data_IF_599196838060
#
_entry.id   IF_599196838060
#
_cell.length_a   1.000
_cell.length_b   1.000
_cell.length_c   1.000
_cell.angle_alpha   90.00
_cell.angle_beta   90.00
_cell.angle_gamma   90.00
#
_symmetry.space_group_name_H-M   'P 1'
#
loop_
_entity.id
_entity.type
_entity.pdbx_description
1 polymer ?
#
# COMPACT_ATOMS: atom_id res chain seq x y z
N UNK A 1 13.11 -18.09 -7.83
CA UNK A 1 12.47 -18.10 -6.49
C UNK A 1 11.24 -17.29 -5.83
N UNK A 2 12.01 -16.22 -5.99
CA UNK A 2 10.92 -15.19 -5.03
C UNK A 2 9.57 -14.79 -6.25
N UNK A 3 9.92 -14.63 -7.02
CA UNK A 3 8.61 -14.30 -7.98
C UNK A 3 7.58 -15.67 -8.30
N UNK A 4 8.53 -16.97 -8.15
CA UNK A 4 7.74 -17.63 -8.13
C UNK A 4 6.71 -18.10 -6.81
N UNK A 5 7.70 -17.71 -5.64
CA UNK A 5 6.94 -17.73 -4.48
C UNK A 5 5.33 -16.58 -4.52
N UNK A 6 5.75 -15.58 -4.95
CA UNK A 6 4.28 -14.55 -4.80
C UNK A 6 3.61 -14.87 -5.83
N UNK A 7 3.52 -15.56 -7.07
CA UNK A 7 2.78 -16.31 -7.70
C UNK A 7 1.84 -17.08 -7.37
N UNK A 8 2.89 -18.23 -6.59
CA UNK A 8 2.23 -19.82 -5.32
C UNK A 8 1.50 -18.96 -4.48
N UNK A 9 1.83 -17.61 -3.91
CA UNK A 9 1.10 -17.78 -2.80
C UNK A 9 -0.29 -16.40 -3.23
N UNK A 10 -0.06 -16.07 -4.12
CA UNK A 10 -1.46 -15.24 -5.03
C UNK A 10 -2.45 -16.21 -5.62
N UNK A 11 -1.74 -17.45 -6.14
CA UNK A 11 -2.93 -18.86 -6.43
C UNK A 11 -3.71 -19.12 -5.13
N UNK A 12 -2.55 -19.30 -4.17
CA UNK A 12 -3.16 -19.85 -2.93
C UNK A 12 -4.49 -19.28 -2.50
N UNK A 13 -4.45 -17.48 -2.51
CA UNK A 13 -4.92 -16.30 -1.67
C UNK A 13 -6.78 -16.57 -2.85
N UNK A 14 -5.99 -16.69 -4.25
CA UNK A 14 -7.40 -16.82 -5.38
C UNK A 14 -7.88 -18.00 -4.95
N UNK A 15 -7.31 -19.28 -5.00
CA UNK A 15 -8.21 -20.52 -4.24
C UNK A 15 -9.13 -20.22 -2.97
N UNK A 16 -8.38 -19.71 -1.73
CA UNK A 16 -9.53 -19.41 -0.74
C UNK A 16 -10.27 -18.27 -1.20
N UNK A 17 -10.65 -17.78 -2.04
CA UNK A 17 -11.97 -16.95 -2.30
C UNK A 17 -13.23 -17.20 -2.25
N UNK A 18 -13.94 -16.49 -1.08
CA UNK A 18 -15.49 -17.27 -1.36
C UNK A 18 -15.18 -18.16 -0.16
N UNK A 19 -14.42 -18.86 0.20
CA UNK A 19 -14.04 -19.74 1.25
C UNK A 19 -13.85 -18.88 2.94
N UNK A 20 -14.24 -20.23 3.84
CA UNK A 20 -13.97 -19.53 5.14
C UNK A 20 -12.21 -18.93 5.77
N UNK A 21 -11.59 -19.59 4.73
CA UNK A 21 -9.93 -19.52 5.08
C UNK A 21 -9.19 -18.58 4.51
N UNK A 22 -10.28 -17.90 4.11
CA UNK A 22 -9.63 -16.53 3.35
C UNK A 22 -9.28 -15.21 4.87
N UNK A 23 -10.17 -15.07 5.71
CA UNK A 23 -9.91 -14.06 6.75
C UNK A 23 -8.75 -14.78 7.24
N UNK A 24 -8.42 -15.89 7.80
CA UNK A 24 -7.58 -16.42 8.46
C UNK A 24 -6.39 -15.93 7.69
N UNK A 25 -6.66 -16.49 6.51
CA UNK A 25 -5.22 -16.65 5.69
C UNK A 25 -4.46 -14.93 5.54
N UNK A 26 -5.42 -14.48 4.93
CA UNK A 26 -5.35 -12.67 5.02
C UNK A 26 -4.50 -12.20 6.50
N UNK A 27 -5.13 -12.65 7.37
CA UNK A 27 -4.68 -12.17 8.77
C UNK A 27 -3.35 -12.13 8.94
N UNK A 28 -2.91 -13.66 8.70
CA UNK A 28 -1.66 -14.36 9.02
C UNK A 28 -0.66 -13.35 7.99
N UNK A 29 -0.68 -12.66 6.82
CA UNK A 29 -0.31 -11.99 6.08
C UNK A 29 -0.25 -10.52 6.89
N UNK A 30 -1.47 -10.13 6.59
CA UNK A 30 -1.23 -8.92 7.62
C UNK A 30 -0.18 -8.57 8.96
N UNK A 31 -0.20 -9.79 9.71
CA UNK A 31 0.16 -9.84 10.95
C UNK A 31 2.15 -10.11 10.69
N UNK A 32 2.36 -10.41 9.55
CA UNK A 32 3.76 -10.95 9.34
C UNK A 32 4.50 -9.30 8.75
N UNK A 33 3.23 -8.15 7.93
CA UNK A 33 3.45 -7.27 7.16
C UNK A 33 4.25 -6.64 8.47
N UNK A 34 3.19 -6.12 9.77
CA UNK A 34 3.24 -5.85 10.96
C UNK A 34 4.89 -6.19 11.37
N UNK A 35 4.74 -6.71 11.64
CA UNK A 35 5.57 -7.52 12.25
C UNK A 35 7.15 -7.14 12.20
N UNK A 36 7.57 -7.18 10.41
CA UNK A 36 8.40 -6.76 9.70
C UNK A 36 8.63 -5.18 9.85
N UNK A 37 7.52 -4.68 10.03
CA UNK A 37 7.63 -3.15 10.60
C UNK A 37 7.89 -2.83 11.74
N UNK A 38 7.39 -3.36 12.62
CA UNK A 38 7.70 -3.45 14.37
C UNK A 38 9.37 -3.51 14.03
N UNK A 39 10.15 -4.41 13.87
CA UNK A 39 11.49 -4.71 13.49
C UNK A 39 11.89 -3.76 12.90
N UNK A 40 11.78 -3.10 12.18
CA UNK A 40 12.72 -2.06 10.89
C UNK A 40 12.64 -0.98 11.96
N UNK A 41 11.52 -0.68 12.29
CA UNK A 41 11.22 0.12 13.25
C UNK A 41 12.11 0.21 14.80
N UNK A 42 12.34 -0.37 14.93
CA UNK A 42 13.30 -1.08 16.58
C UNK A 42 15.03 -1.08 16.36
N UNK A 43 15.16 -1.23 15.13
CA UNK A 43 16.08 -1.29 15.34
C UNK A 43 17.51 0.12 15.24
N UNK A 44 16.59 1.37 15.43
CA UNK A 44 16.92 2.37 16.00
C UNK A 44 17.60 2.79 17.52
N UNK A 45 17.60 1.38 18.68
CA UNK A 45 18.05 2.03 19.36
C UNK A 45 19.31 0.75 20.38
N UNK A 46 20.03 0.61 19.46
CA UNK A 46 21.57 0.51 20.25
C UNK A 46 22.25 1.10 19.25
N UNK A 47 23.01 1.34 20.02
CA UNK A 47 24.37 2.66 19.87
C UNK A 47 25.53 1.87 19.37
N UNK A 48 25.30 0.81 18.37
CA UNK A 48 26.35 -0.23 17.55
C UNK A 48 25.89 0.63 16.99
N UNK A 49 27.11 0.72 15.56
CA UNK A 49 27.16 0.73 14.20
C UNK A 49 27.19 -1.21 14.01
N UNK A 50 26.08 -1.40 13.37
CA UNK A 50 25.75 -3.03 13.37
C UNK A 50 24.81 -2.77 11.68
N UNK A 51 25.55 -3.40 10.76
CA UNK A 51 24.59 -3.29 9.42
C UNK A 51 22.97 -3.76 9.43
N UNK A 52 22.66 -4.23 10.29
CA UNK A 52 21.05 -5.45 10.52
C UNK A 52 19.74 -4.00 10.54
N UNK A 53 20.27 -2.90 10.44
CA UNK A 53 18.90 -1.99 10.42
C UNK A 53 18.81 -1.63 8.83
N UNK A 54 19.41 -1.93 7.62
CA UNK A 54 19.29 -1.94 6.33
C UNK A 54 18.94 -3.01 6.06
N UNK A 55 18.95 -4.29 6.90
CA UNK A 55 18.50 -6.10 6.34
C UNK A 55 16.93 -5.66 6.98
N UNK A 56 16.57 -5.01 7.75
CA UNK A 56 14.52 -4.79 8.06
C UNK A 56 14.08 -3.77 7.15
N UNK A 57 14.99 -2.82 6.93
CA UNK A 57 14.16 -1.80 5.74
C UNK A 57 13.84 -2.85 3.99
N UNK A 58 15.07 -4.01 3.90
CA UNK A 58 15.12 -4.98 3.00
C UNK A 58 14.70 -5.65 2.91
N UNK A 59 13.87 -6.45 4.05
CA UNK A 59 12.41 -7.05 4.36
C UNK A 59 11.48 -6.35 3.94
N UNK A 60 11.07 -5.32 4.92
CA UNK A 60 9.95 -4.92 4.65
C UNK A 60 9.93 -4.66 2.55
N UNK A 61 10.74 -3.75 1.80
CA UNK A 61 10.53 -3.71 0.38
C UNK A 61 10.18 -4.99 0.14
N UNK A 62 10.90 -6.18 0.48
CA UNK A 62 10.65 -7.55 -0.32
C UNK A 62 8.88 -7.55 0.21
N UNK A 63 8.67 -7.57 1.27
CA UNK A 63 7.41 -7.78 1.65
C UNK A 63 5.99 -6.97 0.76
N UNK A 64 6.64 -5.74 1.28
CA UNK A 64 5.42 -4.57 -0.02
C UNK A 64 5.60 -5.20 -1.64
N UNK A 65 6.20 -5.68 -2.17
CA UNK A 65 6.34 -5.99 -3.59
C UNK A 65 5.78 -7.80 -3.26
N UNK A 66 5.54 -8.07 -2.92
CA UNK A 66 4.45 -9.18 -2.56
C UNK A 66 2.91 -8.82 -2.36
N UNK A 67 2.93 -7.60 -1.31
CA UNK A 67 1.83 -7.49 -1.10
C UNK A 67 1.07 -6.93 -2.22
N UNK A 68 1.99 -6.16 -3.30
CA UNK A 68 1.09 -6.06 -4.43
C UNK A 68 -0.23 -7.07 -5.40
N UNK A 69 0.43 -8.26 -5.50
CA UNK A 69 0.22 -9.60 -5.89
C UNK A 69 -1.19 -10.32 -4.74
N UNK A 70 -0.89 -9.50 -3.83
CA UNK A 70 -1.77 -10.22 -2.55
C UNK A 70 -3.06 -9.74 -2.13
N UNK A 71 -2.22 -8.29 -1.58
CA UNK A 71 -4.07 -7.89 -0.81
C UNK A 71 -4.64 -7.07 -1.61
N UNK A 72 -4.99 -6.92 -3.04
CA UNK A 72 -6.14 -7.50 -3.93
C UNK A 72 -6.80 -8.97 -3.84
N UNK A 73 -6.72 -9.91 -3.43
CA UNK A 73 -6.99 -10.73 -3.22
C UNK A 73 -7.93 -11.34 -1.29
N UNK A 74 -7.36 -10.35 -0.72
CA UNK A 74 -7.44 -10.38 0.76
C UNK A 74 -8.61 -10.04 1.02
N UNK A 75 -9.27 -10.57 2.64
CA UNK A 75 -10.36 -9.91 3.29
C UNK A 75 -10.29 -8.43 3.30
N UNK A 76 -11.34 -8.03 3.04
CA UNK A 76 -11.83 -6.24 3.31
C UNK A 76 -10.94 -5.76 4.48
N UNK A 77 -11.13 -6.71 5.94
CA UNK A 77 -10.30 -5.94 7.02
C UNK A 77 -9.33 -6.12 6.84
N UNK A 78 -8.55 -7.21 6.82
CA UNK A 78 -6.61 -7.43 6.62
C UNK A 78 -5.95 -6.33 5.39
N UNK A 79 -6.81 -6.09 4.19
CA UNK A 79 -6.68 -5.37 3.49
C UNK A 79 -6.26 -3.58 3.61
N UNK A 80 -7.54 -3.39 4.71
CA UNK A 80 -7.52 -2.48 5.26
C UNK A 80 -6.83 -1.83 6.36
N UNK A 81 -6.07 -2.63 7.10
CA UNK A 81 -5.04 -2.72 7.89
C UNK A 81 -3.75 -2.62 7.38
N UNK A 82 -3.56 -3.63 6.07
CA UNK A 82 -2.20 -3.00 5.73
C UNK A 82 -2.16 -1.75 5.11
N UNK A 83 -3.57 -1.47 4.12
CA UNK A 83 -3.07 -0.14 3.26
C UNK A 83 -3.18 0.84 4.74
N UNK A 84 -3.92 1.03 5.90
CA UNK A 84 -3.43 2.20 6.92
C UNK A 84 -1.74 2.53 7.23
N UNK A 85 -1.20 1.28 7.25
CA UNK A 85 0.26 1.34 7.37
C UNK A 85 1.09 2.15 6.02
N UNK A 86 0.54 2.38 5.00
CA UNK A 86 1.07 2.82 3.78
C UNK A 86 0.84 4.06 3.55
N UNK A 87 0.38 4.72 4.57
CA UNK A 87 0.31 6.58 4.59
C UNK A 87 1.46 6.87 5.86
N UNK A 88 1.75 6.22 7.14
CA UNK A 88 3.41 6.47 7.70
C UNK A 88 4.47 6.04 6.97
N UNK A 89 4.68 5.27 5.91
CA UNK A 89 5.52 4.62 5.19
C UNK A 89 5.66 5.76 4.07
N UNK A 90 4.92 6.36 3.19
CA UNK A 90 4.81 7.41 2.30
C UNK A 90 5.75 8.67 3.52
N UNK A 91 5.10 9.16 4.50
CA UNK A 91 5.78 10.07 5.25
C UNK A 91 6.96 9.93 5.40
N UNK A 92 7.71 8.72 5.43
CA UNK A 92 9.19 8.31 5.35
C UNK A 92 9.84 9.57 4.30
N UNK A 93 9.31 9.43 3.20
CA UNK A 93 9.86 10.49 1.76
C UNK A 93 10.67 9.72 1.35
N UNK A 94 10.90 8.23 1.54
CA UNK A 94 11.63 7.03 0.67
C UNK A 94 10.92 6.82 -0.94
N UNK A 95 11.85 7.49 -1.57
CA UNK A 95 10.80 7.15 -3.25
C UNK A 95 10.60 5.62 -3.75
N UNK A 96 11.77 4.83 -3.23
CA UNK A 96 11.30 3.38 -3.72
C UNK A 96 10.14 2.76 -2.56
N UNK A 97 9.75 3.22 -1.74
CA UNK A 97 8.81 2.45 -0.88
C UNK A 97 7.39 3.48 -0.80
N UNK A 98 7.65 4.62 -1.55
CA UNK A 98 6.55 5.24 -2.23
C UNK A 98 5.96 4.81 -3.40
N UNK A 99 7.03 4.21 -4.52
CA UNK A 99 6.56 3.57 -5.86
C UNK A 99 6.20 2.05 -5.40
N UNK A 100 6.69 1.51 -4.79
CA UNK A 100 5.87 0.37 -4.00
C UNK A 100 4.30 0.33 -3.76
N UNK A 101 4.20 1.15 -2.79
CA UNK A 101 3.40 1.68 -2.13
C UNK A 101 2.15 2.02 -3.22
N UNK A 102 2.44 2.84 -4.26
CA UNK A 102 1.62 3.17 -5.46
C UNK A 102 1.20 1.93 -6.55
N UNK A 103 1.84 1.17 -6.23
CA UNK A 103 1.97 -0.26 -7.49
C UNK A 103 1.06 -1.08 -6.59
N UNK A 104 0.82 -1.13 -5.42
CA UNK A 104 0.26 -1.96 -5.03
C UNK A 104 -1.21 -1.47 -4.86
N UNK A 105 -1.43 0.02 -4.59
CA UNK A 105 -3.02 0.79 -4.72
C UNK A 105 -3.12 0.75 -6.19
N UNK A 106 -2.43 0.69 -6.95
CA UNK A 106 -3.04 0.76 -8.34
C UNK A 106 -3.80 -0.64 -8.53
N UNK A 107 -3.10 -1.77 -8.28
CA UNK A 107 -3.24 -2.78 -8.09
C UNK A 107 -4.59 -3.19 -7.10
N UNK A 108 -4.58 -3.10 -6.38
CA UNK A 108 -6.23 -2.74 -5.50
C UNK A 108 -7.07 -1.97 -6.23
N UNK A 109 -7.30 -0.64 -6.99
CA UNK A 109 -7.99 -0.35 -7.54
C UNK A 109 -8.37 -0.60 -8.55
N UNK A 110 -7.25 -1.04 -9.69
CA UNK A 110 -7.88 -1.93 -10.79
C UNK A 110 -8.46 -3.43 -10.67
N UNK A 111 -7.92 -4.19 -9.34
CA UNK A 111 -8.93 -5.22 -9.29
C UNK A 111 -10.19 -5.15 -8.92
N UNK A 112 -11.17 -5.92 -9.52
CA UNK A 112 -12.34 -6.19 -9.72
C UNK A 112 -12.62 -6.72 -7.66
N UNK A 113 -11.75 -7.70 -7.62
CA UNK A 113 -12.02 -8.57 -6.20
C UNK A 113 -11.62 -8.17 -4.95
N UNK A 114 -11.03 -6.48 -4.96
CA UNK A 114 -10.19 -5.92 -4.11
C UNK A 114 -11.13 -5.54 -3.30
N UNK A 115 -11.38 -5.83 -1.74
CA UNK A 115 -12.51 -5.22 -1.07
C UNK A 115 -11.39 -4.03 0.02
N UNK A 116 -11.55 -2.73 -0.07
CA UNK A 116 -10.85 -2.20 0.95
C UNK A 116 -11.69 -1.13 1.43
N UNK A 117 -12.01 -0.56 2.63
CA UNK A 117 -12.86 0.68 3.01
C UNK A 117 -12.31 2.23 2.49
N UNK A 118 -13.41 2.52 1.88
CA UNK A 118 -13.29 3.73 1.36
C UNK A 118 -12.52 5.04 2.04
N UNK A 119 -12.74 5.12 3.27
CA UNK A 119 -12.04 5.83 3.96
C UNK A 119 -10.74 5.74 3.71
N UNK A 120 -10.36 4.42 4.00
CA UNK A 120 -8.59 4.28 4.20
C UNK A 120 -8.16 4.72 3.15
N UNK A 121 -8.47 4.71 1.55
CA UNK A 121 -8.13 4.80 0.90
C UNK A 121 -7.92 6.13 0.38
N UNK A 122 -9.58 6.83 0.28
CA UNK A 122 -9.17 8.48 0.97
C UNK A 122 -8.50 9.05 1.53
N UNK A 123 -7.91 8.66 2.48
CA UNK A 123 -6.96 9.03 3.83
C UNK A 123 -5.40 9.07 2.68
N UNK A 124 -5.21 7.93 2.67
CA UNK A 124 -4.05 7.57 1.23
C UNK A 124 -3.67 8.65 0.40
N UNK A 125 -4.78 8.69 -0.65
CA UNK A 125 -5.21 9.34 -1.64
C UNK A 125 -4.67 11.49 -1.42
N UNK A 126 -4.75 11.57 -0.12
CA UNK A 126 -4.93 12.64 0.38
C UNK A 126 -2.99 12.49 0.84
N UNK A 127 -2.50 11.95 1.40
CA UNK A 127 -1.54 11.85 1.73
C UNK A 127 -0.53 11.59 0.76
N UNK A 128 -0.57 10.87 -0.92
CA UNK A 128 -0.28 11.10 -2.11
C UNK A 128 -0.31 12.30 -2.58
N UNK A 129 -1.43 12.72 -2.58
CA UNK A 129 -1.13 14.40 -3.47
C UNK A 129 -0.67 15.28 -2.90
N UNK A 130 -0.61 15.03 -1.66
CA UNK A 130 0.72 16.01 -0.50
C UNK A 130 1.79 15.60 -0.68
N UNK A 131 2.05 14.68 -1.12
CA UNK A 131 3.25 14.03 -1.48
C UNK A 131 3.59 14.82 -3.07
N UNK A 132 3.11 14.80 -4.07
CA UNK A 132 3.24 15.14 -5.17
C UNK A 132 3.54 16.34 -5.47
N UNK A 133 3.37 17.31 -4.90
CA UNK A 133 3.86 19.17 -4.77
C UNK A 133 5.13 19.20 -4.90
N UNK A 134 6.23 18.43 -4.23
CA UNK A 134 7.81 18.43 -3.93
C UNK A 134 8.21 18.52 -5.46
N UNK A 135 9.21 19.72 -5.26
CA UNK A 135 10.17 19.72 -6.58
C UNK A 135 10.56 18.78 -6.89
N UNK A 136 11.21 19.33 -8.43
CA UNK A 136 11.97 18.13 -8.92
C UNK A 136 11.94 16.48 -9.53
N UNK A 137 10.78 16.33 -9.38
CA UNK A 137 10.35 15.19 -10.22
C UNK A 137 10.63 14.98 -11.97
N UNK A 138 10.81 13.58 -12.22
CA UNK A 138 10.98 13.37 -13.54
C UNK A 138 9.62 13.44 -14.39
N UNK A 139 9.61 13.33 -15.43
CA UNK A 139 7.99 13.29 -16.55
C UNK A 139 7.08 12.24 -15.99
N UNK A 140 8.51 11.33 -15.99
CA UNK A 140 7.64 9.80 -16.07
C UNK A 140 6.89 9.47 -15.01
N UNK A 141 7.90 10.12 -13.18
CA UNK A 141 7.30 10.02 -12.26
C UNK A 141 6.10 10.77 -11.79
N UNK A 142 5.99 11.74 -12.81
CA UNK A 142 4.45 12.89 -12.46
C UNK A 142 3.27 11.96 -13.37
N UNK A 143 3.59 11.37 -14.50
CA UNK A 143 2.16 10.48 -15.02
C UNK A 143 2.11 9.23 -14.50
N UNK A 144 3.19 8.78 -13.59
CA UNK A 144 3.03 7.54 -13.18
C UNK A 144 1.76 7.64 -12.15
N UNK A 145 2.56 8.73 -11.07
CA UNK A 145 1.52 9.24 -9.89
C UNK A 145 0.20 9.30 -10.47
N UNK A 146 -0.14 10.83 -11.43
CA UNK A 146 -1.01 10.85 -12.08
C UNK A 146 -2.24 10.01 -12.15
N UNK A 147 -1.59 9.14 -12.89
CA UNK A 147 -2.65 7.77 -13.37
C UNK A 147 -2.93 7.07 -12.34
N UNK A 148 -2.37 7.10 -10.73
CA UNK A 148 -2.10 6.29 -9.35
C UNK A 148 -3.56 6.63 -9.28
N UNK A 149 -3.45 8.35 -8.76
CA UNK A 149 -4.60 8.98 -7.98
C UNK A 149 -5.50 9.00 -9.16
N UNK A 150 -5.33 9.28 -10.19
CA UNK A 150 -6.62 9.06 -11.24
C UNK A 150 -7.92 7.81 -10.41
N UNK A 151 -6.64 6.59 -11.04
CA UNK A 151 -7.42 5.12 -11.01
C UNK A 151 -7.75 5.10 -8.67
N UNK A 152 -7.09 5.46 -8.05
CA UNK A 152 -7.93 5.46 -6.34
C UNK A 152 -8.75 6.79 -6.43
N UNK A 153 -8.71 7.73 -7.34
CA UNK A 153 -9.82 8.93 -7.12
C UNK A 153 -10.93 7.92 -7.34
N UNK A 154 -10.88 7.45 -9.07
CA UNK A 154 -12.49 6.72 -9.28
C UNK A 154 -12.82 5.18 -8.53
N UNK A 155 -11.72 4.41 -7.79
CA UNK A 155 -12.33 3.83 -6.93
C UNK A 155 -12.80 3.81 -5.57
N UNK A 156 -12.51 4.84 -5.00
CA UNK A 156 -13.16 5.88 -3.93
C UNK A 156 -14.10 6.42 -3.96
N UNK A 157 -14.82 6.95 -5.46
CA UNK A 157 -16.06 7.68 -6.02
C UNK A 157 -16.96 6.20 -6.16
N UNK A 158 -16.36 5.10 -6.35
CA UNK A 158 -17.44 3.90 -6.57
C UNK A 158 -17.76 3.36 -5.66
N UNK A 159 -17.03 3.31 -4.45
CA UNK A 159 -16.99 3.04 -2.74
C UNK A 159 -17.60 4.00 -2.17
N UNK A 160 -17.97 5.31 -2.11
CA UNK A 160 -18.29 5.99 -1.53
C UNK A 160 -18.28 7.20 -1.88
N UNK A 161 -19.26 7.61 -2.67
CA UNK A 161 -19.60 9.04 -3.25
C UNK A 161 -19.64 10.50 -1.88
N UNK A 162 -20.17 10.50 -0.77
CA UNK A 162 -20.10 11.20 0.13
C UNK A 162 -18.40 11.83 0.74
N UNK A 163 -17.86 10.53 0.70
CA UNK A 163 -16.22 10.74 1.13
C UNK A 163 -15.52 11.27 -0.15
N UNK A 164 -15.83 11.02 -1.18
CA UNK A 164 -15.46 11.34 -2.61
C UNK A 164 -15.19 13.35 -2.25
N UNK A 165 -16.93 13.82 -1.75
CA UNK A 165 -16.75 15.02 -1.89
C UNK A 165 -16.13 16.00 -0.83
N UNK A 166 -16.01 15.44 0.28
CA UNK A 166 -15.57 15.87 1.34
C UNK A 166 -14.03 16.34 1.52
N UNK A 167 -13.84 15.60 0.44
CA UNK A 167 -11.88 15.25 0.14
C UNK A 167 -11.11 16.15 -1.13
N UNK A 168 -12.43 16.05 -1.98
CA UNK A 168 -11.80 16.60 -3.18
C UNK A 168 -11.27 17.91 -3.29
N UNK A 169 -11.74 18.84 -1.95
CA UNK A 169 -10.94 20.17 -1.85
C UNK A 169 -9.54 20.05 -1.54
N UNK A 170 -9.57 18.94 -0.87
CA UNK A 170 -8.16 18.90 -0.48
C UNK A 170 -7.03 17.95 -1.44
N UNK A 171 -7.59 17.33 -2.36
CA UNK A 171 -6.52 16.61 -3.35
C UNK A 171 -6.36 17.93 -4.51
N UNK A 172 -7.52 18.50 -5.10
CA UNK A 172 -7.47 19.86 -5.90
C UNK A 172 -5.82 21.11 -5.25
N UNK A 173 -5.99 21.24 -4.06
CA UNK A 173 -5.15 22.09 -3.50
C UNK A 173 -4.10 21.59 -3.47
N UNK A 174 -3.62 20.22 -3.29
CA UNK A 174 -2.40 19.52 -3.08
C UNK A 174 -1.51 19.29 -4.51
N UNK A 175 -2.34 19.67 -5.79
CA UNK A 175 -1.81 19.79 -7.09
C UNK A 175 -1.13 20.93 -7.59
N UNK A 176 -1.59 21.96 -6.93
CA UNK A 176 -0.87 23.05 -7.38
C UNK A 176 -1.46 24.12 -6.30
#
# INVERSE_FOLDING_TARGET
VRRQAHVSLRNCLHGFHGSTMIAPASEGIANIFERSLLLASGSKSSGTTAPDGTKGAVEVLYILNALKDCVPLMSSKASSNIVKYFKTLIELGQPIVTRNIMNILYAICTSPTSEVVAEVLQDLLCSLALSVSAEGKSAEDIIFRSRVIHVVTKKVYSLNRDVCVVKLPTIFNALG
#
